data_IF_611850646071
#
_entry.id   IF_611850646071
#
_cell.length_a   1.000
_cell.length_b   1.000
_cell.length_c   1.000
_cell.angle_alpha   90.00
_cell.angle_beta   90.00
_cell.angle_gamma   90.00
#
_symmetry.space_group_name_H-M   'P 1'
#
loop_
_entity.id
_entity.type
_entity.pdbx_description
1 polymer ?
#
# COMPACT_ATOMS: atom_id res chain seq x y z
N UNK A 1 8.10 -17.92 -1.49
CA UNK A 1 7.34 -16.63 -2.14
C UNK A 1 8.33 -15.90 -2.70
N UNK A 2 8.35 -15.25 -3.74
CA UNK A 2 9.79 -14.45 -4.60
C UNK A 2 9.12 -13.21 -4.81
N UNK A 3 9.74 -12.45 -4.30
CA UNK A 3 9.47 -10.97 -4.18
C UNK A 3 10.45 -10.57 -5.58
N UNK A 4 10.12 -8.96 -6.18
CA UNK A 4 10.94 -8.61 -7.60
C UNK A 4 12.25 -7.87 -7.02
N UNK A 5 13.13 -8.14 -7.58
CA UNK A 5 14.62 -7.34 -6.89
C UNK A 5 14.14 -5.92 -6.77
N UNK A 6 15.24 -5.53 -5.44
CA UNK A 6 14.45 -4.76 -4.56
C UNK A 6 13.06 -3.88 -4.23
N UNK A 7 12.46 -5.21 -4.07
CA UNK A 7 11.17 -4.92 -3.66
C UNK A 7 10.73 -5.24 -2.11
N UNK A 8 11.81 -4.60 -1.17
CA UNK A 8 11.77 -5.00 0.13
C UNK A 8 10.36 -4.63 0.86
N UNK A 9 9.82 -3.23 -0.29
CA UNK A 9 8.68 -2.99 0.28
C UNK A 9 7.41 -3.98 0.33
N UNK A 10 7.32 -4.83 -0.53
CA UNK A 10 6.54 -5.77 -1.03
C UNK A 10 7.05 -7.45 -0.47
N UNK A 11 7.73 -7.50 -0.19
CA UNK A 11 8.67 -8.21 1.11
C UNK A 11 8.02 -8.33 2.25
N UNK A 12 7.90 -6.97 2.96
CA UNK A 12 7.39 -7.03 4.16
C UNK A 12 5.93 -7.06 4.19
N UNK A 13 5.06 -5.85 3.29
CA UNK A 13 4.00 -6.33 3.20
C UNK A 13 2.98 -7.45 3.15
N UNK A 14 4.24 -8.62 2.07
CA UNK A 14 3.22 -9.97 2.44
C UNK A 14 3.97 -10.54 3.86
N UNK A 15 5.27 -10.20 4.45
CA UNK A 15 5.03 -10.77 6.00
C UNK A 15 3.88 -10.53 7.07
N UNK A 16 3.68 -9.35 6.26
CA UNK A 16 2.44 -8.20 7.06
C UNK A 16 0.98 -8.93 6.83
N UNK A 17 0.71 -8.74 5.91
CA UNK A 17 -0.33 -10.22 5.42
C UNK A 17 -0.42 -11.42 6.01
N UNK A 18 0.83 -12.29 6.16
CA UNK A 18 0.56 -13.54 6.96
C UNK A 18 0.31 -13.66 8.32
N UNK A 19 1.08 -12.27 8.78
CA UNK A 19 0.99 -11.63 10.52
C UNK A 19 -0.42 -12.03 10.69
N UNK A 20 -0.95 -10.55 9.70
CA UNK A 20 -2.63 -10.25 10.15
C UNK A 20 -3.56 -11.55 9.56
N UNK A 21 -3.80 -12.53 9.25
CA UNK A 21 -4.36 -13.69 9.38
C UNK A 21 -4.43 -14.24 10.36
N UNK A 22 -3.52 -14.20 11.65
CA UNK A 22 -3.63 -14.60 12.81
C UNK A 22 -3.55 -13.45 14.01
N UNK A 23 -3.88 -12.03 13.45
CA UNK A 23 -3.48 -10.94 14.68
C UNK A 23 -4.68 -9.92 14.36
N UNK A 24 -5.57 -9.30 14.78
CA UNK A 24 -6.70 -8.23 14.53
C UNK A 24 -6.25 -7.45 14.46
N UNK A 25 -5.28 -6.91 15.33
CA UNK A 25 -4.37 -5.20 15.24
C UNK A 25 -3.69 -5.29 14.12
N UNK A 26 -2.83 -6.51 13.51
CA UNK A 26 -2.06 -6.14 12.14
C UNK A 26 -3.22 -6.42 11.02
N UNK A 27 -4.33 -6.64 11.43
CA UNK A 27 -5.15 -6.79 10.11
C UNK A 27 -5.49 -5.09 10.21
N UNK A 28 -5.86 -4.75 10.98
CA UNK A 28 -6.40 -3.28 11.36
C UNK A 28 -5.56 -2.56 10.46
N UNK A 29 -4.36 -2.33 11.16
CA UNK A 29 -3.22 -1.88 10.50
C UNK A 29 -3.11 -1.82 8.94
N UNK A 30 -3.04 -3.14 8.59
CA UNK A 30 -2.70 -3.14 6.75
C UNK A 30 -4.32 -3.29 6.62
N UNK A 31 -5.38 -2.60 6.97
CA UNK A 31 -6.53 -2.14 5.84
C UNK A 31 -6.37 -0.80 6.07
N UNK A 32 -5.76 0.25 6.61
CA UNK A 32 -5.91 1.64 7.25
C UNK A 32 -4.43 2.04 6.40
N UNK A 33 -3.49 0.92 6.41
CA UNK A 33 -2.13 1.07 5.15
C UNK A 33 -2.75 0.96 3.83
N UNK A 34 -3.65 0.42 3.33
CA UNK A 34 -4.36 -0.07 2.08
C UNK A 34 -5.17 1.64 1.35
N UNK A 35 -6.19 1.30 2.39
CA UNK A 35 -6.86 3.24 2.77
C UNK A 35 -6.05 4.37 2.34
N UNK A 36 -4.85 4.66 3.20
CA UNK A 36 -4.01 5.57 3.00
C UNK A 36 -3.24 5.16 1.46
N UNK A 37 -3.03 4.37 0.95
CA UNK A 37 -2.19 4.07 -0.45
C UNK A 37 -3.40 4.87 -1.94
N UNK A 38 -4.25 4.61 -0.79
CA UNK A 38 -5.36 4.63 -2.21
C UNK A 38 -5.93 5.61 -2.35
N UNK A 39 -5.78 6.59 -1.28
CA UNK A 39 -5.60 7.94 -1.24
C UNK A 39 -4.51 9.08 -1.89
N UNK A 40 -3.36 8.34 -1.16
CA UNK A 40 -2.23 8.93 -2.21
C UNK A 40 -2.07 8.55 -3.14
N UNK A 41 -2.70 7.39 -4.50
CA UNK A 41 -2.59 6.79 -5.29
C UNK A 41 -3.83 8.31 -6.42
N UNK A 42 -5.19 8.68 -5.77
CA UNK A 42 -6.24 9.51 -5.99
C UNK A 42 -5.62 10.59 -5.93
N UNK A 43 -4.75 11.10 -4.80
CA UNK A 43 -4.44 12.45 -4.69
C UNK A 43 -3.36 12.57 -5.80
N UNK A 44 -2.42 12.11 -6.09
CA UNK A 44 -1.30 11.99 -7.20
C UNK A 44 -1.88 11.80 -8.53
N UNK A 45 -3.07 11.07 -8.69
CA UNK A 45 -3.75 11.58 -9.94
C UNK A 45 -4.33 13.24 -10.29
N UNK A 46 -5.04 13.61 -9.52
CA UNK A 46 -5.66 14.90 -9.50
C UNK A 46 -4.56 15.87 -9.59
N UNK A 47 -3.33 15.77 -9.29
CA UNK A 47 -2.46 16.55 -9.02
C UNK A 47 -1.81 16.73 -10.62
N UNK A 48 -1.47 15.26 -11.17
CA UNK A 48 -1.20 14.89 -12.93
C UNK A 48 -2.39 15.66 -13.44
N UNK A 49 -3.50 15.66 -13.21
CA UNK A 49 -4.64 15.82 -14.22
C UNK A 49 -4.47 17.49 -14.21
N UNK A 50 -4.16 18.20 -12.85
CA UNK A 50 -4.21 19.22 -13.34
C UNK A 50 -2.87 20.13 -13.73
N UNK A 51 -1.83 19.14 -13.87
CA UNK A 51 -0.56 19.39 -14.22
C UNK A 51 -0.74 19.09 -15.93
N UNK A 52 -1.39 18.27 -16.69
CA UNK A 52 -1.36 18.04 -17.61
C UNK A 52 -2.72 19.32 -18.48
N UNK A 53 -3.25 20.14 -17.55
CA UNK A 53 -4.41 20.58 -18.24
C UNK A 53 -4.11 22.65 -17.97
N UNK A 54 -2.95 22.62 -17.72
CA UNK A 54 -2.28 24.06 -17.51
C UNK A 54 -1.11 24.37 -18.73
#
# INVERSE_FOLDING_TARGET
ATVGVNAAKNAGLLAMQILATTDERLQRAYVDFKEKLANESRAKNQTLAKSLNG
#
